data_IF_239584116203
#
_entry.id   IF_239584116203
#
_cell.length_a   1.000
_cell.length_b   1.000
_cell.length_c   1.000
_cell.angle_alpha   90.00
_cell.angle_beta   90.00
_cell.angle_gamma   90.00
#
_symmetry.space_group_name_H-M   'P 1'
#
loop_
_entity.id
_entity.type
_entity.pdbx_description
1 polymer ?
#
# COMPACT_ATOMS: atom_id res chain seq x y z
N UNK A 1 -6.72 -0.35 -2.43
CA UNK A 1 -7.28 0.63 -2.58
C UNK A 1 -9.03 1.07 -2.44
N UNK A 2 -9.55 0.79 -1.80
CA UNK A 2 -10.93 0.97 -1.61
C UNK A 2 -11.12 2.87 -1.27
N UNK A 3 -10.58 3.28 -1.21
CA UNK A 3 -10.64 4.89 -0.48
C UNK A 3 -11.09 6.20 -1.96
N UNK A 4 -11.69 7.17 -1.26
CA UNK A 4 -11.70 8.22 -2.54
C UNK A 4 -10.54 8.60 -2.59
N UNK A 5 -9.02 9.16 -2.30
CA UNK A 5 -8.35 9.97 -2.58
C UNK A 5 -7.79 8.91 -3.33
N UNK A 6 -7.62 7.72 -3.51
CA UNK A 6 -6.83 6.72 -4.11
C UNK A 6 -7.52 6.18 -5.09
N UNK A 7 -8.83 6.42 -5.30
CA UNK A 7 -9.11 6.49 -6.45
C UNK A 7 -9.44 7.01 -7.27
N UNK A 8 -9.38 8.50 -6.40
CA UNK A 8 -9.08 9.44 -7.78
C UNK A 8 -7.52 10.04 -8.21
N UNK A 9 -6.87 9.12 -7.63
CA UNK A 9 -5.30 8.95 -8.12
C UNK A 9 -5.33 8.34 -9.32
N UNK A 10 -5.90 6.87 -9.21
CA UNK A 10 -5.93 6.44 -10.00
C UNK A 10 -6.43 6.55 -11.50
N UNK A 11 -7.63 7.18 -11.50
CA UNK A 11 -8.43 7.99 -12.91
C UNK A 11 -7.69 9.39 -12.90
N UNK A 12 -7.20 10.25 -12.34
CA UNK A 12 -6.36 11.01 -12.42
C UNK A 12 -4.56 10.87 -13.56
N UNK A 13 -4.61 9.63 -13.16
CA UNK A 13 -2.73 9.39 -13.01
C UNK A 13 -3.60 8.58 -14.63
N UNK A 14 -4.31 7.66 -14.96
CA UNK A 14 -4.65 7.21 -16.01
C UNK A 14 -5.22 8.04 -17.11
N UNK A 15 -6.57 8.72 -16.78
CA UNK A 15 -7.05 9.64 -17.97
C UNK A 15 -6.18 10.69 -18.30
N UNK A 16 -5.78 11.89 -17.49
CA UNK A 16 -4.69 12.91 -17.61
C UNK A 16 -3.61 12.91 -18.12
N UNK A 17 -3.20 11.99 -17.59
CA UNK A 17 -1.59 11.93 -17.38
C UNK A 17 -1.15 10.46 -18.41
N UNK A 18 -2.18 9.44 -18.95
CA UNK A 18 -1.81 8.41 -19.66
C UNK A 18 -0.86 7.69 -19.28
N UNK A 19 -0.78 7.70 -17.85
CA UNK A 19 0.18 6.49 -17.24
C UNK A 19 -0.65 5.14 -17.30
N UNK A 20 0.58 3.87 -17.43
CA UNK A 20 -0.28 2.29 -17.10
C UNK A 20 0.11 2.71 -15.32
N UNK A 21 -0.98 2.51 -15.14
CA UNK A 21 -0.97 2.51 -13.65
C UNK A 21 -1.57 1.03 -12.82
N UNK A 22 -1.11 0.71 -12.22
CA UNK A 22 -0.66 -0.89 -11.28
C UNK A 22 -1.85 -0.62 -10.06
N UNK A 23 -2.63 -1.16 -9.56
CA UNK A 23 -3.17 -0.95 -8.04
C UNK A 23 -3.07 -1.86 -7.57
N UNK A 24 -2.24 -1.86 -6.06
CA UNK A 24 -2.11 -2.76 -5.19
C UNK A 24 -2.65 -2.68 -3.94
N UNK A 25 -3.31 -3.49 -3.37
CA UNK A 25 -3.70 -3.76 -2.06
C UNK A 25 -2.82 -4.52 -1.13
N UNK A 26 -2.30 -4.14 -0.10
CA UNK A 26 -1.84 -4.57 1.09
C UNK A 26 -2.77 -5.01 2.32
N UNK A 27 -3.48 -6.63 2.03
CA UNK A 27 -4.03 -7.14 3.15
C UNK A 27 -3.49 -7.49 4.22
N UNK A 28 -3.66 -6.84 5.40
CA UNK A 28 -3.23 -7.36 6.61
C UNK A 28 -4.67 -8.45 7.51
N UNK A 29 -5.63 -9.28 6.96
CA UNK A 29 -6.49 -9.73 7.48
C UNK A 29 -7.78 -8.77 7.24
N UNK A 30 -8.21 -7.40 7.37
CA UNK A 30 -9.04 -6.71 7.61
C UNK A 30 -10.30 -6.79 6.58
N UNK A 31 -10.35 -7.62 5.69
CA UNK A 31 -11.08 -7.39 4.23
C UNK A 31 -11.68 -9.15 4.09
N UNK A 32 -12.83 -8.50 3.98
CA UNK A 32 -13.28 -10.20 3.14
C UNK A 32 -13.19 -10.42 1.98
N UNK A 33 -13.63 -12.12 1.68
CA UNK A 33 -13.31 -12.00 -0.24
C UNK A 33 -14.26 -10.96 -1.21
N UNK A 34 -15.41 -11.15 -0.77
CA UNK A 34 -16.59 -10.45 -1.44
C UNK A 34 -15.72 -8.88 -1.70
N UNK A 35 -15.12 -8.08 -0.26
CA UNK A 35 -15.11 -6.57 -0.19
C UNK A 35 -13.62 -6.60 -1.12
N UNK A 36 -12.43 -7.65 -1.51
CA UNK A 36 -11.15 -7.60 -2.38
C UNK A 36 -11.73 -7.64 -3.76
N UNK A 37 -12.77 -8.50 -4.27
CA UNK A 37 -13.04 -8.81 -5.33
C UNK A 37 -14.31 -7.49 -5.92
N UNK A 38 -14.79 -6.52 -5.10
CA UNK A 38 -15.25 -5.11 -5.19
C UNK A 38 -14.26 -4.17 -5.43
N UNK A 39 -12.75 -4.24 -4.84
CA UNK A 39 -12.32 -3.39 -4.50
C UNK A 39 -11.63 -3.70 -5.97
N UNK A 40 -11.34 -4.69 -6.67
CA UNK A 40 -10.51 -5.36 -8.18
C UNK A 40 -11.23 -4.62 -8.90
N UNK A 41 -12.31 -4.92 -8.85
CA UNK A 41 -13.58 -4.38 -10.26
C UNK A 41 -13.61 -3.20 -9.76
N UNK A 42 -13.37 -2.41 -8.83
CA UNK A 42 -13.29 -0.77 -8.76
C UNK A 42 -12.23 -0.20 -9.82
N UNK A 43 -11.15 -1.24 -8.90
CA UNK A 43 -9.87 -0.35 -9.74
C UNK A 43 -9.35 -0.65 -11.60
N UNK A 44 -10.07 -1.16 -11.75
CA UNK A 44 -10.65 -1.64 -13.10
C UNK A 44 -11.92 -0.52 -13.95
N UNK A 45 -12.54 -0.63 -13.17
CA UNK A 45 -13.35 0.72 -13.51
C UNK A 45 -13.03 1.88 -13.48
N UNK A 46 -11.70 2.15 -12.49
CA UNK A 46 -11.34 3.30 -13.01
C UNK A 46 -9.80 3.67 -13.76
N UNK A 47 -9.81 2.59 -14.59
CA UNK A 47 -9.08 2.52 -15.42
C UNK A 47 -7.41 1.86 -14.88
N UNK A 48 -7.18 0.96 -14.18
CA UNK A 48 -6.34 0.24 -13.55
C UNK A 48 -5.79 -1.05 -14.86
N UNK A 49 -4.07 -0.84 -15.10
CA UNK A 49 -4.27 -2.05 -16.26
C UNK A 49 -4.51 -3.42 -15.06
N UNK A 50 -3.87 -3.19 -14.20
CA UNK A 50 -3.81 -4.36 -13.57
C UNK A 50 -4.02 -4.07 -11.44
N UNK A 51 -4.62 -4.79 -11.07
CA UNK A 51 -4.98 -5.08 -9.64
C UNK A 51 -4.30 -6.07 -9.01
N UNK A 52 -3.63 -5.81 -7.94
CA UNK A 52 -3.34 -6.96 -6.80
C UNK A 52 -3.28 -6.76 -5.96
N UNK A 53 -4.15 -7.85 -5.24
CA UNK A 53 -4.02 -7.88 -3.88
C UNK A 53 -2.67 -8.90 -2.96
N UNK A 54 -2.12 -7.88 -2.05
CA UNK A 54 -1.05 -8.38 -1.47
C UNK A 54 -1.22 -9.16 -0.17
N UNK A 55 -1.11 -10.09 0.24
CA UNK A 55 -1.69 -10.69 1.80
C UNK A 55 -0.49 -10.45 2.58
N UNK A 56 -0.10 -9.49 3.28
CA UNK A 56 1.10 -9.26 4.38
C UNK A 56 0.53 -9.85 5.75
N UNK A 57 -0.25 -10.19 6.07
CA UNK A 57 -1.28 -10.95 7.23
C UNK A 57 0.05 -11.52 8.01
N UNK A 58 0.63 -12.88 7.12
CA UNK A 58 1.81 -13.71 7.90
C UNK A 58 2.68 -12.89 8.25
N UNK A 59 3.51 -12.34 7.50
CA UNK A 59 4.74 -11.76 7.57
C UNK A 59 4.82 -10.59 8.87
N UNK A 60 3.58 -9.97 8.64
CA UNK A 60 3.06 -8.51 10.28
C UNK A 60 3.28 -9.39 11.80
N UNK A 61 2.39 -10.59 11.22
CA UNK A 61 2.12 -11.73 12.65
C UNK A 61 3.65 -11.96 13.11
N UNK A 62 4.07 -12.86 12.52
CA UNK A 62 5.64 -13.10 12.68
C UNK A 62 6.94 -12.48 12.66
N UNK A 63 6.82 -11.39 12.12
CA UNK A 63 7.86 -10.19 12.25
C UNK A 63 7.88 -8.82 13.49
N UNK A 64 6.50 -9.11 13.80
CA UNK A 64 5.96 -7.32 14.97
C UNK A 64 4.95 -8.04 15.54
N UNK A 65 3.67 -8.18 15.00
CA UNK A 65 2.55 -8.53 16.47
C UNK A 65 2.68 -9.47 17.17
N UNK A 66 3.37 -10.63 16.82
CA UNK A 66 3.61 -11.89 18.09
C UNK A 66 4.65 -11.10 18.95
N UNK A 67 5.84 -10.49 18.83
CA UNK A 67 6.53 -9.83 20.04
C UNK A 67 5.74 -9.28 20.92
N UNK A 68 4.80 -8.05 20.14
CA UNK A 68 4.12 -7.22 20.68
C UNK A 68 3.06 -7.43 21.96
N UNK A 69 2.32 -8.55 21.16
CA UNK A 69 1.51 -9.37 22.48
C UNK A 69 2.64 -10.10 23.41
N UNK A 70 3.46 -11.14 23.43
CA UNK A 70 3.98 -11.05 24.26
C UNK A 70 4.71 -10.32 25.34
N UNK A 71 4.90 -8.96 24.93
CA UNK A 71 6.10 -8.00 25.85
C UNK A 71 4.92 -7.20 26.17
N UNK A 72 3.83 -7.10 25.95
CA UNK A 72 2.50 -6.67 26.02
C UNK A 72 2.79 -4.98 25.84
N UNK A 73 2.91 -5.19 24.30
CA UNK A 73 3.33 -3.35 24.27
C UNK A 73 2.34 -2.46 23.58
N UNK A 74 2.61 -2.20 24.72
CA UNK A 74 1.08 -0.64 24.62
C UNK A 74 1.78 1.22 24.40
N UNK A 75 1.60 1.63 23.72
CA UNK A 75 1.48 3.16 23.86
C UNK A 75 0.78 3.73 25.07
N UNK A 76 1.72 4.52 25.85
CA UNK A 76 0.73 4.86 26.88
C UNK A 76 0.18 4.39 27.85
N UNK A 77 0.20 2.70 27.90
CA UNK A 77 -0.20 1.86 29.12
C UNK A 77 -1.90 1.17 27.87
N UNK A 78 -1.94 1.75 27.31
CA UNK A 78 -3.55 2.39 26.20
C UNK A 78 -3.60 1.70 24.91
N UNK A 79 -2.97 2.04 24.18
CA UNK A 79 -3.25 1.44 22.70
C UNK A 79 -1.87 0.72 22.21
N UNK A 80 -2.70 -0.08 21.56
CA UNK A 80 -1.94 -1.10 20.91
C UNK A 80 -1.05 -0.35 19.28
N UNK A 81 0.35 -0.63 19.84
CA UNK A 81 1.39 0.03 18.66
C UNK A 81 0.92 -0.72 17.50
N UNK A 82 0.34 -1.66 17.42
CA UNK A 82 -0.03 -2.74 15.98
C UNK A 82 -0.20 -1.80 14.77
N UNK A 83 -1.04 -1.02 14.95
CA UNK A 83 -1.32 0.15 13.63
C UNK A 83 -0.52 0.40 12.96
N UNK A 84 0.97 0.88 13.75
CA UNK A 84 2.10 1.65 13.48
C UNK A 84 2.90 0.64 12.32
N UNK A 85 3.00 -0.76 13.15
CA UNK A 85 3.96 -1.80 12.21
C UNK A 85 2.87 -1.74 10.81
N UNK A 86 1.63 -2.33 10.71
CA UNK A 86 1.14 -3.15 9.74
C UNK A 86 1.09 -2.13 8.76
N UNK A 87 1.17 -0.47 8.65
CA UNK A 87 1.64 0.42 7.81
C UNK A 87 2.76 0.13 7.27
N UNK A 88 3.96 -0.46 8.08
CA UNK A 88 4.85 -0.50 7.60
C UNK A 88 5.27 -1.33 6.86
N UNK A 89 4.26 -2.87 7.47
CA UNK A 89 4.43 -4.19 6.30
C UNK A 89 3.63 -3.77 4.93
N UNK A 90 2.75 -2.70 5.24
CA UNK A 90 2.18 -2.98 3.91
C UNK A 90 2.60 -1.90 2.72
N UNK A 91 3.34 -0.76 3.03
CA UNK A 91 4.44 -0.23 2.35
C UNK A 91 5.14 -0.98 2.00
N UNK A 92 6.39 -1.63 2.90
CA UNK A 92 6.97 -2.97 1.97
C UNK A 92 7.03 -3.64 1.32
N UNK A 93 5.50 -4.42 1.53
CA UNK A 93 4.66 -5.34 0.26
C UNK A 93 4.32 -4.51 -0.83
N UNK A 94 4.12 -3.27 -0.66
CA UNK A 94 4.00 -2.58 -2.39
C UNK A 94 5.10 -2.07 -2.67
N UNK A 95 6.14 -1.54 -2.12
CA UNK A 95 7.75 -1.22 -2.80
C UNK A 95 7.82 -2.26 -3.36
N UNK A 96 7.71 -3.42 -2.77
CA UNK A 96 8.83 -5.13 -3.36
C UNK A 96 7.84 -5.37 -4.85
N UNK A 97 6.49 -4.99 -4.74
CA UNK A 97 6.21 -5.24 -6.23
C UNK A 97 6.43 -4.14 -6.99
N UNK A 98 6.41 -2.74 -6.70
CA UNK A 98 6.66 -2.05 -7.65
C UNK A 98 7.91 -2.64 -8.18
N UNK A 99 8.99 -2.72 -7.48
CA UNK A 99 10.51 -3.23 -7.88
C UNK A 99 10.03 -4.22 -8.81
N UNK A 100 9.41 -5.63 -8.61
CA UNK A 100 8.66 -6.00 -9.32
C UNK A 100 8.29 -6.25 -10.59
N UNK A 101 7.76 -5.52 -10.85
CA UNK A 101 6.87 -5.15 -12.15
C UNK A 101 7.71 -3.87 -12.29
N UNK A 102 9.28 -3.51 -12.41
CA UNK A 102 9.47 -2.42 -13.05
C UNK A 102 9.00 -1.01 -12.91
N UNK A 103 8.09 -0.63 -11.62
CA UNK A 103 7.47 0.54 -12.23
C UNK A 103 8.33 2.00 -11.94
N UNK A 104 8.41 3.03 -12.36
CA UNK A 104 9.15 4.33 -12.56
C UNK A 104 8.53 4.74 -11.49
N UNK A 105 7.57 5.02 -10.46
CA UNK A 105 7.06 6.12 -9.51
C UNK A 105 6.19 4.93 -8.60
N UNK A 106 5.74 5.53 -7.43
CA UNK A 106 4.97 5.05 -6.65
C UNK A 106 4.34 6.16 -6.36
N UNK A 107 3.16 6.07 -6.59
CA UNK A 107 1.65 7.22 -6.15
C UNK A 107 0.91 6.51 -4.76
N UNK A 108 0.36 7.44 -3.67
CA UNK A 108 -0.22 7.32 -2.93
C UNK A 108 -1.46 8.38 -2.16
N UNK A 109 -2.59 7.94 -1.65
CA UNK A 109 -3.96 8.53 -1.44
C UNK A 109 -3.47 9.06 -0.01
N UNK A 110 -2.59 9.06 0.56
CA UNK A 110 -2.14 9.44 1.74
C UNK A 110 -2.16 11.41 1.85
N UNK A 111 -2.50 12.12 2.67
CA UNK A 111 -2.77 13.16 3.40
C UNK A 111 -1.50 13.51 3.26
N UNK A 112 -0.60 14.87 2.98
CA UNK A 112 0.45 15.58 3.28
C UNK A 112 0.39 16.07 4.88
N UNK A 113 -0.31 16.02 5.50
CA UNK A 113 -0.15 16.00 7.50
C UNK A 113 -0.34 14.54 8.04
N UNK A 114 -0.32 13.74 7.06
CA UNK A 114 -0.38 11.87 7.83
C UNK A 114 0.58 11.38 8.56
N UNK A 115 0.84 10.50 9.53
CA UNK A 115 2.07 10.20 10.00
C UNK A 115 1.85 8.77 8.91
N UNK A 116 0.85 8.38 7.80
CA UNK A 116 1.08 7.16 6.93
C UNK A 116 1.92 7.79 5.60
N UNK A 117 1.85 9.06 5.14
CA UNK A 117 2.79 9.84 4.45
C UNK A 117 4.24 9.43 4.46
N UNK A 118 4.61 9.62 5.91
CA UNK A 118 5.57 9.41 6.56
C UNK A 118 6.46 8.22 6.11
N UNK A 119 5.50 7.53 6.87
CA UNK A 119 6.11 6.00 6.52
C UNK A 119 6.26 5.33 4.89
N UNK A 120 5.49 5.67 4.27
CA UNK A 120 5.34 5.39 2.69
C UNK A 120 6.45 5.95 2.33
N UNK A 121 7.33 7.46 2.43
CA UNK A 121 8.11 8.23 1.54
C UNK A 121 9.68 7.53 2.72
N UNK A 122 9.78 6.92 3.92
CA UNK A 122 10.68 6.68 4.63
C UNK A 122 11.03 4.72 3.99
N UNK A 123 10.12 4.18 3.21
CA UNK A 123 9.94 2.89 3.40
C UNK A 123 10.71 2.63 1.95
N UNK A 124 10.37 4.17 0.88
CA UNK A 124 11.03 3.69 0.13
C UNK A 124 11.83 4.20 -0.97
N UNK A 125 12.62 5.40 -0.05
CA UNK A 125 14.36 5.24 -0.22
C UNK A 125 15.36 4.46 0.19
N UNK A 126 15.05 3.15 1.39
CA UNK A 126 15.50 2.33 1.77
C UNK A 126 15.54 1.15 0.38
N UNK A 127 14.73 1.18 -0.14
CA UNK A 127 14.56 0.57 -1.42
C UNK A 127 15.09 1.32 -2.75
N UNK A 128 15.68 2.30 -2.73
CA UNK A 128 16.35 3.57 -3.90
C UNK A 128 17.48 3.24 -4.77
N UNK A 129 17.54 1.59 -4.89
CA UNK A 129 18.66 1.38 -6.00
C UNK A 129 18.01 1.49 -7.55
N UNK A 130 17.76 2.50 -8.18
CA UNK A 130 17.58 2.71 -9.44
C UNK A 130 15.94 3.01 -9.76
N UNK A 131 15.37 3.56 -9.33
CA UNK A 131 13.52 3.79 -10.64
C UNK A 131 14.43 4.55 -11.31
N UNK A 132 13.90 3.65 -13.23
CA UNK A 132 13.78 3.74 -13.95
C UNK A 132 12.70 4.66 -14.50
N UNK A 133 13.08 5.32 -14.96
CA UNK A 133 12.01 6.15 -16.17
C UNK A 133 10.97 4.92 -16.90
N UNK A 134 9.94 4.68 -16.61
CA UNK A 134 9.11 4.15 -16.69
C UNK A 134 7.66 4.54 -17.07
N UNK A 135 6.72 4.17 -17.73
CA UNK A 135 5.79 4.72 -17.93
C UNK A 135 4.71 3.84 -16.75
N UNK A 136 5.25 2.98 -16.22
CA UNK A 136 4.23 2.35 -15.10
C UNK A 136 4.02 2.93 -13.69
N UNK A 137 3.33 2.68 -13.50
CA UNK A 137 3.20 3.64 -11.96
C UNK A 137 2.31 2.84 -10.97
N UNK A 138 2.90 2.62 -9.61
CA UNK A 138 1.98 2.12 -8.87
C UNK A 138 1.01 3.01 -8.06
N UNK A 139 -0.09 2.74 -7.82
CA UNK A 139 -0.70 3.58 -6.62
C UNK A 139 -1.15 2.69 -5.83
N UNK A 140 -1.12 3.24 -4.48
CA UNK A 140 -1.68 2.42 -2.77
C UNK A 140 -2.34 3.26 -2.32
N UNK A 141 -3.48 2.04 -1.85
CA UNK A 141 -4.39 2.58 -0.97
C UNK A 141 -4.38 1.65 0.30
#
# INVERSE_FOLDING_TARGET
SGGLDTSYCVKYLSDELGLEVYTALANTGGFSPGELAAIEEKAYALGAMRHVTLDVTGEDYERCIRYMVYGNVMRNKTYPVSVSSERTFQALAIVRYAKEIGAGALAHGSTGAGNDQVRLIFVSPCLRRRWRLSRRLVTCG
#
